data_IF_279728578728
#
_entry.id   IF_279728578728
#
_cell.length_a   1.000
_cell.length_b   1.000
_cell.length_c   1.000
_cell.angle_alpha   90.00
_cell.angle_beta   90.00
_cell.angle_gamma   90.00
#
_symmetry.space_group_name_H-M   'P 1'
#
loop_
_entity.id
_entity.type
_entity.pdbx_description
1 polymer ?
#
# COMPACT_ATOMS: atom_id res chain seq x y z
N UNK A 1 -10.75 7.00 3.70
CA UNK A 1 -9.26 7.35 2.30
C UNK A 1 -9.08 5.38 1.84
N UNK A 2 -9.22 5.85 1.27
CA UNK A 2 -9.15 4.49 -0.07
C UNK A 2 -7.28 4.34 -0.98
N UNK A 3 -6.87 3.49 -0.53
CA UNK A 3 -6.03 3.24 -1.33
C UNK A 3 -5.49 1.96 -2.40
N UNK A 4 -5.87 2.11 -3.25
CA UNK A 4 -5.51 0.89 -4.65
C UNK A 4 -3.98 0.49 -4.76
N UNK A 5 -3.21 -0.48 -4.87
CA UNK A 5 -2.39 -1.00 -5.25
C UNK A 5 -2.72 -1.77 -6.43
N UNK A 6 -2.08 -1.74 -7.46
CA UNK A 6 -2.37 -2.32 -8.84
C UNK A 6 -1.01 -3.40 -8.70
N UNK A 7 -0.88 -4.23 -8.72
CA UNK A 7 0.36 -5.04 -9.09
C UNK A 7 0.47 -5.64 -10.34
N UNK A 8 2.11 -6.41 -10.54
CA UNK A 8 1.94 -6.52 -12.12
C UNK A 8 2.08 -8.64 -12.24
N UNK A 9 1.00 -8.62 -13.05
CA UNK A 9 0.17 -9.81 -13.13
C UNK A 9 -1.33 -10.20 -12.70
N UNK A 10 -1.13 -9.17 -11.82
CA UNK A 10 -2.37 -9.27 -10.81
C UNK A 10 -4.22 -8.70 -11.51
N UNK A 11 -4.60 -9.13 -11.77
CA UNK A 11 -6.21 -8.33 -12.44
C UNK A 11 -6.80 -7.28 -11.85
N UNK A 12 -6.67 -8.01 -10.28
CA UNK A 12 -7.52 -7.00 -9.10
C UNK A 12 -6.18 -5.70 -8.37
N UNK A 13 -6.89 -5.22 -8.04
CA UNK A 13 -5.88 -4.13 -6.88
C UNK A 13 -6.02 -4.58 -5.48
N UNK A 14 -4.70 -4.54 -5.05
CA UNK A 14 -5.03 -4.50 -3.26
C UNK A 14 -5.33 -3.62 -2.95
N UNK A 15 -6.36 -3.54 -2.02
CA UNK A 15 -7.51 -2.35 -1.55
C UNK A 15 -7.17 -2.20 -0.05
N UNK A 16 -6.87 -1.49 0.05
CA UNK A 16 -6.93 -0.98 1.62
C UNK A 16 -7.79 0.39 1.93
N UNK A 17 -8.81 0.32 3.30
CA UNK A 17 -9.23 0.95 2.97
C UNK A 17 -9.63 1.33 4.84
N UNK A 18 -9.34 2.73 5.19
CA UNK A 18 -9.07 3.38 6.67
C UNK A 18 -9.53 4.34 6.66
N UNK A 19 -9.12 5.39 8.22
CA UNK A 19 -9.57 6.27 8.48
C UNK A 19 -8.38 7.19 7.82
N UNK A 20 -7.14 6.55 7.84
CA UNK A 20 -5.65 7.02 7.86
C UNK A 20 -5.14 6.24 6.64
N UNK A 21 -4.37 6.04 5.69
CA UNK A 21 -3.51 5.62 4.77
C UNK A 21 -2.42 5.80 5.03
N UNK A 22 -1.22 5.70 5.46
CA UNK A 22 -0.02 6.25 5.00
C UNK A 22 0.58 5.10 4.06
N UNK A 23 1.30 5.39 2.58
CA UNK A 23 2.42 4.86 1.79
C UNK A 23 4.02 5.25 1.94
N UNK A 24 4.55 4.89 2.48
CA UNK A 24 6.23 4.98 2.34
C UNK A 24 6.94 4.37 1.74
N UNK A 25 8.17 4.90 1.27
CA UNK A 25 9.38 4.22 0.68
C UNK A 25 10.25 3.84 1.94
N UNK A 26 10.87 2.19 1.84
CA UNK A 26 11.63 1.90 2.63
C UNK A 26 12.33 0.92 1.79
N UNK A 27 13.29 0.78 2.64
CA UNK A 27 14.73 0.13 1.66
C UNK A 27 15.20 -0.86 2.81
N UNK A 28 15.20 -2.07 2.73
CA UNK A 28 15.56 -3.19 3.60
C UNK A 28 16.54 -4.20 2.99
N UNK A 29 17.54 -4.76 3.58
CA UNK A 29 18.87 -5.83 2.70
C UNK A 29 18.74 -5.41 1.14
N UNK A 30 18.77 -4.25 0.49
CA UNK A 30 19.05 -3.79 -1.20
C UNK A 30 17.96 -3.42 -1.72
N UNK A 31 16.56 -4.09 -1.24
CA UNK A 31 15.39 -3.89 -1.29
C UNK A 31 14.46 -3.08 -1.65
N UNK A 32 14.30 -2.61 -2.50
CA UNK A 32 12.99 -1.49 -2.09
C UNK A 32 11.47 -1.95 -2.01
N UNK A 33 10.77 -1.40 -1.02
CA UNK A 33 9.76 -1.78 -0.78
C UNK A 33 8.92 -0.46 -0.43
N UNK A 34 7.11 -0.49 -0.65
CA UNK A 34 6.62 0.20 -0.25
C UNK A 34 5.74 -0.09 1.07
N UNK A 35 5.89 0.45 2.05
CA UNK A 35 5.66 0.48 3.34
C UNK A 35 4.03 0.81 2.92
N UNK A 36 2.90 0.06 3.64
CA UNK A 36 1.93 0.41 3.88
C UNK A 36 0.91 0.22 4.71
N UNK A 37 0.83 1.32 5.67
CA UNK A 37 0.07 1.41 7.07
C UNK A 37 -1.15 1.85 6.96
N UNK A 38 -2.08 1.09 7.32
CA UNK A 38 -3.52 1.68 7.21
C UNK A 38 -4.03 1.59 8.69
N UNK A 39 -5.22 2.83 9.21
CA UNK A 39 -5.41 2.80 10.36
C UNK A 39 -6.81 2.83 10.52
N UNK A 40 -7.63 2.13 11.16
CA UNK A 40 -9.01 2.07 11.45
C UNK A 40 -9.67 1.70 12.24
N UNK A 41 -10.17 2.73 13.26
CA UNK A 41 -10.99 2.54 14.13
C UNK A 41 -9.90 2.32 15.51
N UNK A 42 -8.69 2.98 15.50
CA UNK A 42 -7.66 2.69 16.80
C UNK A 42 -6.62 2.02 16.68
N UNK A 43 -6.49 1.33 15.50
CA UNK A 43 -6.06 -0.22 15.35
C UNK A 43 -4.86 0.19 13.89
N UNK A 44 -4.09 -0.53 14.23
CA UNK A 44 -3.31 -0.37 12.66
C UNK A 44 -2.65 -1.31 12.37
N UNK A 45 -2.38 -1.93 11.01
CA UNK A 45 -1.84 -2.70 9.99
C UNK A 45 -0.75 -2.22 9.12
N UNK A 46 0.23 -2.81 9.24
CA UNK A 46 1.31 -2.44 8.35
C UNK A 46 1.53 -3.43 7.25
N UNK A 47 1.95 -3.61 6.48
CA UNK A 47 2.64 -4.30 5.06
C UNK A 47 3.49 -3.69 4.53
N UNK A 48 4.51 -4.59 3.56
CA UNK A 48 5.14 -4.42 3.14
C UNK A 48 5.46 -4.76 1.65
N UNK A 49 4.94 -4.04 0.46
CA UNK A 49 5.28 -4.66 -1.09
C UNK A 49 6.18 -4.47 -1.39
N UNK A 50 7.25 -5.23 -2.28
CA UNK A 50 8.56 -4.57 -2.87
C UNK A 50 8.39 -4.07 -4.34
N UNK A 51 8.76 -2.68 -4.50
CA UNK A 51 8.66 -1.97 -5.37
C UNK A 51 8.58 -2.46 -6.89
N UNK A 52 9.32 -3.50 -7.28
CA UNK A 52 8.96 -4.04 -8.70
C UNK A 52 7.99 -5.05 -9.02
N UNK A 53 7.19 -5.44 -7.81
CA UNK A 53 5.92 -5.71 -7.97
C UNK A 53 4.64 -4.87 -8.13
N UNK A 54 4.70 -3.69 -7.80
CA UNK A 54 3.96 -2.25 -8.08
C UNK A 54 3.54 -1.69 -9.65
N UNK A 55 2.68 -1.93 -10.22
CA UNK A 55 2.72 -1.68 -11.28
C UNK A 55 2.40 0.12 -10.79
N UNK A 56 1.00 0.28 -10.17
CA UNK A 56 1.04 2.00 -10.17
C UNK A 56 0.14 1.99 -8.83
N UNK A 57 0.17 3.13 -8.01
CA UNK A 57 -0.53 3.14 -6.66
C UNK A 57 -1.48 4.40 -6.90
N UNK A 58 -3.01 4.21 -6.36
CA UNK A 58 -4.29 4.92 -6.98
C UNK A 58 -4.87 5.52 -5.39
N UNK A 59 -4.47 6.42 -5.02
CA UNK A 59 -5.14 7.41 -3.95
C UNK A 59 -6.78 7.59 -4.28
N UNK A 60 -7.74 7.44 -3.52
CA UNK A 60 -9.07 7.47 -3.90
C UNK A 60 -9.92 8.30 -2.32
N UNK A 61 -9.75 9.89 -2.76
CA UNK A 61 -10.20 10.87 -1.65
C UNK A 61 -11.74 10.63 -2.30
N UNK A 62 -12.37 10.03 -1.66
CA UNK A 62 -14.28 10.92 -1.80
C UNK A 62 -14.32 12.04 -1.53
#
# INVERSE_FOLDING_TARGET
MQVEIFLNGVKEPVVYKGDRIDVLDFKMNNIDYKQIRCFVNGFSKSELIEKKLIKRISEKSE
#
